data_IF_245447169303
#
_entry.id   IF_245447169303
#
_cell.length_a   1.000
_cell.length_b   1.000
_cell.length_c   1.000
_cell.angle_alpha   90.00
_cell.angle_beta   90.00
_cell.angle_gamma   90.00
#
_symmetry.space_group_name_H-M   'P 1'
#
loop_
_entity.id
_entity.type
_entity.pdbx_description
1 polymer ?
#
# COMPACT_ATOMS: atom_id res chain seq x y z
N UNK A 1 -35.17 14.84 -49.89
CA UNK A 1 -34.11 14.01 -50.00
C UNK A 1 -32.70 14.61 -49.32
N UNK A 2 -32.63 13.83 -47.78
CA UNK A 2 -31.14 14.06 -47.33
C UNK A 2 -30.38 14.96 -47.51
N UNK A 3 -30.75 15.66 -46.25
CA UNK A 3 -29.81 16.18 -45.10
C UNK A 3 -29.40 15.58 -44.52
N UNK A 4 -28.00 15.41 -44.18
CA UNK A 4 -27.08 14.26 -43.99
C UNK A 4 -26.33 15.26 -42.58
N UNK A 5 -27.27 15.53 -41.75
CA UNK A 5 -26.49 16.22 -40.65
C UNK A 5 -25.56 15.15 -39.48
N UNK A 6 -24.31 15.35 -40.00
CA UNK A 6 -23.10 14.82 -39.58
C UNK A 6 -22.94 15.20 -37.78
N UNK A 7 -23.26 14.36 -36.93
CA UNK A 7 -22.95 15.02 -35.74
C UNK A 7 -21.25 14.73 -35.43
N UNK A 8 -20.93 15.24 -35.46
CA UNK A 8 -18.95 14.84 -35.11
C UNK A 8 -19.08 15.07 -33.59
N UNK A 9 -19.12 14.09 -33.25
CA UNK A 9 -19.24 13.66 -31.74
C UNK A 9 -17.26 14.14 -31.58
N UNK A 10 -17.36 15.28 -30.79
CA UNK A 10 -16.29 15.19 -30.75
C UNK A 10 -15.34 15.06 -29.55
N UNK A 11 -14.70 13.67 -29.32
CA UNK A 11 -14.19 12.75 -28.44
C UNK A 11 -13.03 14.30 -27.77
N UNK A 12 -13.62 14.82 -26.71
CA UNK A 12 -12.61 15.75 -25.89
C UNK A 12 -11.74 13.82 -25.19
N UNK A 13 -10.50 14.04 -26.28
CA UNK A 13 -9.02 13.81 -25.90
C UNK A 13 -8.97 14.56 -24.53
N UNK A 14 -8.93 14.07 -23.34
CA UNK A 14 -8.35 14.72 -21.98
C UNK A 14 -6.63 14.95 -22.12
N UNK A 15 -6.42 15.70 -23.23
CA UNK A 15 -4.94 15.89 -22.90
C UNK A 15 -4.91 16.18 -21.04
N UNK A 16 -4.18 14.55 -20.70
CA UNK A 16 -3.59 15.18 -19.60
C UNK A 16 -2.11 15.39 -19.48
N UNK A 17 -2.06 17.16 -19.53
CA UNK A 17 -1.43 17.87 -19.25
C UNK A 17 -0.45 17.89 -18.53
N UNK A 18 0.90 17.33 -18.71
CA UNK A 18 1.94 17.02 -17.36
C UNK A 18 1.88 18.18 -16.28
N UNK A 19 1.85 17.60 -15.02
CA UNK A 19 1.97 18.29 -14.17
C UNK A 19 2.89 19.28 -14.01
N UNK A 20 2.35 20.22 -13.63
CA UNK A 20 3.32 21.53 -13.95
C UNK A 20 2.87 22.28 -12.33
N UNK A 21 4.19 22.93 -11.86
CA UNK A 21 4.52 23.44 -10.63
C UNK A 21 3.57 24.52 -10.67
N UNK A 22 3.03 24.81 -9.54
CA UNK A 22 2.11 26.33 -8.84
C UNK A 22 3.27 26.91 -8.76
N UNK A 23 3.48 28.18 -8.99
CA UNK A 23 4.44 29.50 -8.60
C UNK A 23 3.51 30.12 -7.10
N UNK A 24 2.17 29.92 -7.07
CA UNK A 24 1.86 30.28 -5.84
C UNK A 24 1.88 29.31 -4.95
N UNK A 25 2.56 28.35 -4.89
CA UNK A 25 2.68 27.66 -4.27
C UNK A 25 1.17 26.58 -3.23
N UNK A 26 -0.16 26.85 -4.01
CA UNK A 26 -1.31 26.29 -3.34
C UNK A 26 -2.10 25.22 -3.92
N UNK A 27 -2.27 23.94 -3.84
CA UNK A 27 -2.84 22.78 -4.33
C UNK A 27 -4.39 21.93 -3.80
N UNK A 28 -4.68 21.55 -4.25
CA UNK A 28 -5.88 20.86 -4.19
C UNK A 28 -5.81 19.97 -4.02
N UNK A 29 -5.85 18.60 -2.71
CA UNK A 29 -5.90 17.24 -3.48
C UNK A 29 -7.22 16.92 -2.98
N UNK A 30 -7.66 15.59 -4.02
CA UNK A 30 -8.86 15.23 -3.74
C UNK A 30 -9.08 14.15 -2.88
N UNK A 31 -9.59 13.72 -1.97
CA UNK A 31 -9.52 13.29 -0.76
C UNK A 31 -10.84 12.94 -0.49
N UNK A 32 -10.97 11.22 0.13
CA UNK A 32 -12.94 10.64 0.73
C UNK A 32 -12.88 10.68 1.94
N UNK A 33 -13.88 11.22 2.50
CA UNK A 33 -14.24 11.11 3.75
C UNK A 33 -15.65 11.62 3.87
N UNK A 34 -15.94 10.46 4.68
CA UNK A 34 -17.16 10.64 5.57
C UNK A 34 -18.43 10.15 4.01
N UNK A 35 -17.93 9.05 3.41
CA UNK A 35 -19.12 8.82 2.17
C UNK A 35 -18.75 9.69 0.92
N UNK A 36 -17.92 11.38 0.97
CA UNK A 36 -18.08 12.05 -0.10
C UNK A 36 -16.53 12.59 -0.31
N UNK A 37 -16.41 12.89 -1.51
CA UNK A 37 -15.15 13.07 -2.12
C UNK A 37 -15.00 14.82 -1.58
N UNK A 38 -13.67 15.32 -0.88
CA UNK A 38 -13.29 16.67 -0.31
C UNK A 38 -12.14 16.84 -1.07
N UNK A 39 -12.27 18.35 -1.11
CA UNK A 39 -11.03 19.22 -1.99
C UNK A 39 -10.27 19.53 -0.56
N UNK A 40 -9.24 19.41 -0.27
CA UNK A 40 -8.49 19.38 1.01
C UNK A 40 -7.10 20.74 0.46
N UNK A 41 -7.69 21.73 0.58
CA UNK A 41 -6.25 22.65 -0.18
C UNK A 41 -5.32 22.66 0.88
N UNK A 42 -4.06 23.00 0.44
CA UNK A 42 -2.56 22.85 1.17
C UNK A 42 -1.82 23.54 0.54
N UNK A 43 -0.69 23.95 1.22
CA UNK A 43 0.47 24.64 0.70
C UNK A 43 1.70 24.20 0.43
N UNK A 44 2.95 24.40 0.07
CA UNK A 44 3.88 23.67 -0.63
C UNK A 44 5.28 23.66 0.51
N UNK A 45 4.98 24.03 1.73
CA UNK A 45 5.88 24.36 2.70
C UNK A 45 5.48 22.80 3.20
N UNK A 46 6.51 22.19 3.31
CA UNK A 46 6.40 20.63 4.16
C UNK A 46 7.60 20.60 5.44
N UNK A 47 8.07 19.87 6.27
CA UNK A 47 8.91 19.53 7.33
C UNK A 47 10.07 18.81 6.83
N UNK A 48 11.56 19.72 7.21
CA UNK A 48 12.87 19.11 6.67
C UNK A 48 13.51 19.02 7.83
N UNK A 49 14.86 18.33 7.41
CA UNK A 49 15.73 18.23 8.63
C UNK A 49 16.52 19.27 8.19
N UNK A 50 17.43 19.95 9.30
CA UNK A 50 18.52 20.65 9.10
C UNK A 50 19.17 20.83 8.27
N UNK A 51 19.90 19.37 7.47
CA UNK A 51 20.33 18.62 6.33
C UNK A 51 19.61 19.12 5.03
N UNK A 52 18.20 19.56 5.26
CA UNK A 52 17.62 19.83 3.38
C UNK A 52 16.59 18.77 3.43
N UNK A 53 16.85 17.51 4.19
CA UNK A 53 16.10 16.16 3.94
C UNK A 53 14.60 15.94 4.27
N UNK A 54 14.06 15.95 3.41
CA UNK A 54 12.32 15.74 4.00
C UNK A 54 11.93 14.67 4.84
N UNK A 55 10.89 15.22 6.04
CA UNK A 55 10.73 14.26 6.96
C UNK A 55 9.33 13.62 6.44
N UNK A 56 8.68 13.94 5.96
CA UNK A 56 7.28 13.53 4.98
C UNK A 56 8.04 12.70 3.29
N UNK A 57 6.47 11.86 3.50
CA UNK A 57 6.74 10.85 2.49
C UNK A 57 7.08 11.63 1.24
N UNK A 58 8.10 11.38 0.27
CA UNK A 58 8.94 12.12 -0.80
C UNK A 58 9.10 11.20 -1.86
N UNK A 59 9.35 11.33 -3.12
CA UNK A 59 9.61 10.56 -4.74
C UNK A 59 10.94 10.82 -4.10
N UNK A 60 11.78 9.45 -4.79
CA UNK A 60 12.75 9.30 -5.45
C UNK A 60 13.49 10.39 -6.67
N UNK A 61 12.37 11.30 -7.04
CA UNK A 61 12.91 12.41 -8.14
C UNK A 61 12.60 13.88 -7.51
N UNK A 62 13.73 14.58 -7.48
CA UNK A 62 13.42 15.40 -6.14
C UNK A 62 12.36 16.57 -6.97
N UNK A 63 12.24 16.41 -8.55
CA UNK A 63 11.29 17.66 -8.86
C UNK A 63 9.81 16.91 -8.87
N UNK A 64 9.57 15.60 -7.81
CA UNK A 64 7.93 15.69 -7.71
C UNK A 64 7.70 15.76 -6.76
N UNK A 65 6.31 16.54 -6.50
CA UNK A 65 6.48 17.21 -5.69
C UNK A 65 4.68 16.45 -4.88
N UNK A 66 4.36 15.55 -5.71
CA UNK A 66 2.69 15.09 -5.54
C UNK A 66 2.43 14.34 -3.99
N UNK A 67 4.00 13.39 -3.93
CA UNK A 67 3.62 12.49 -2.63
C UNK A 67 3.79 13.85 -1.31
N UNK A 68 4.54 14.01 -1.47
CA UNK A 68 4.66 15.03 -0.16
C UNK A 68 3.25 16.05 -0.47
N UNK A 69 2.84 16.73 -1.07
CA UNK A 69 1.60 17.32 -0.99
C UNK A 69 0.21 16.45 -0.68
N UNK A 70 0.13 15.09 -1.00
CA UNK A 70 -1.05 14.12 -0.62
C UNK A 70 -0.50 13.92 0.56
N UNK A 71 0.47 13.44 1.30
CA UNK A 71 0.63 13.06 2.38
C UNK A 71 0.40 14.57 3.19
N UNK A 72 0.47 15.47 3.03
CA UNK A 72 0.14 16.90 3.62
C UNK A 72 -1.30 17.17 3.50
N UNK A 73 -1.87 16.60 2.48
CA UNK A 73 -3.61 16.74 2.46
C UNK A 73 -4.09 16.04 3.27
N UNK A 74 -3.77 14.72 3.32
CA UNK A 74 -4.16 13.46 4.24
C UNK A 74 -3.95 13.89 5.64
N UNK A 75 -2.85 13.97 5.88
CA UNK A 75 -2.67 14.48 7.82
C UNK A 75 -3.44 15.79 8.13
N UNK A 76 -3.60 16.85 7.28
CA UNK A 76 -4.78 17.55 7.59
C UNK A 76 -6.21 17.56 7.69
N UNK A 77 -6.50 16.20 6.87
CA UNK A 77 -7.91 15.63 6.47
C UNK A 77 -7.91 14.98 8.23
N UNK A 78 -7.07 14.38 8.53
CA UNK A 78 -6.60 13.36 10.07
C UNK A 78 -7.24 14.54 10.78
N UNK A 79 -7.02 15.63 11.05
CA UNK A 79 -6.70 15.96 12.23
C UNK A 79 -5.64 17.02 12.53
N UNK A 80 -4.61 17.27 11.35
CA UNK A 80 -3.92 18.05 11.25
C UNK A 80 -2.04 17.86 11.84
N UNK A 81 -2.33 16.68 12.66
CA UNK A 81 -0.83 16.42 13.33
C UNK A 81 -0.32 15.29 12.54
N UNK A 82 0.81 14.78 12.60
CA UNK A 82 1.79 13.97 12.13
C UNK A 82 2.05 13.09 13.58
N UNK A 83 1.64 13.18 14.36
CA UNK A 83 1.27 12.36 15.44
C UNK A 83 0.60 11.09 15.00
N UNK A 84 0.34 10.32 14.27
CA UNK A 84 -0.32 9.21 13.82
C UNK A 84 0.31 8.07 13.97
N UNK A 85 -0.17 7.15 14.82
CA UNK A 85 0.13 5.81 15.28
C UNK A 85 -0.28 5.35 14.08
N UNK A 86 0.55 4.03 13.81
CA UNK A 86 0.27 3.11 12.63
C UNK A 86 -1.21 2.90 12.20
N UNK A 87 -1.56 3.26 10.71
CA UNK A 87 -3.17 2.92 10.15
C UNK A 87 -3.12 1.80 9.83
N UNK A 88 -4.52 1.16 9.69
CA UNK A 88 -4.50 0.20 8.31
C UNK A 88 -4.20 0.63 7.20
N UNK A 89 -3.93 -0.02 6.55
CA UNK A 89 -3.64 0.60 4.56
C UNK A 89 -5.55 0.74 4.02
N UNK A 90 -6.08 -0.30 4.78
CA UNK A 90 -7.57 -0.44 4.00
C UNK A 90 -8.16 1.01 4.06
N UNK A 91 -8.06 1.18 5.70
CA UNK A 91 -8.74 2.43 6.34
C UNK A 91 -8.17 3.73 5.47
N UNK A 92 -7.22 3.14 5.02
CA UNK A 92 -6.26 4.74 4.32
C UNK A 92 -6.46 4.64 2.69
N UNK A 93 -6.26 3.64 1.77
CA UNK A 93 -7.00 3.66 0.94
C UNK A 93 -8.13 3.90 0.07
N UNK A 94 -9.26 4.09 1.22
CA UNK A 94 -10.41 4.35 1.81
C UNK A 94 -10.38 5.90 1.27
N UNK A 95 -9.75 6.72 2.52
CA UNK A 95 -9.36 7.92 2.42
C UNK A 95 -8.82 8.45 0.70
N UNK A 96 -8.05 7.41 -0.23
CA UNK A 96 -7.59 7.83 -1.31
C UNK A 96 -8.71 7.26 -2.36
N UNK A 97 -9.38 6.50 -2.31
CA UNK A 97 -9.98 6.01 -3.54
C UNK A 97 -11.44 5.73 -3.73
N UNK A 98 -12.02 6.14 -2.29
CA UNK A 98 -13.30 6.14 -1.93
C UNK A 98 -13.69 4.32 -1.92
N UNK A 99 -12.51 3.25 -2.05
CA UNK A 99 -13.26 2.14 -2.93
C UNK A 99 -13.32 1.09 -1.01
N UNK A 100 -14.16 0.14 -1.01
CA UNK A 100 -14.50 -0.31 0.27
C UNK A 100 -13.18 -0.95 0.72
N UNK A 101 -12.90 -1.05 2.06
CA UNK A 101 -11.75 -2.13 2.16
C UNK A 101 -12.25 -3.30 2.76
N UNK A 102 -11.53 -4.47 2.13
CA UNK A 102 -11.70 -5.92 2.67
C UNK A 102 -10.73 -6.36 3.50
N UNK A 103 -10.92 -6.86 4.76
CA UNK A 103 -9.72 -7.30 5.28
C UNK A 103 -9.40 -9.14 5.18
N UNK A 104 -8.54 -9.83 4.41
CA UNK A 104 -8.47 -11.28 4.30
C UNK A 104 -7.48 -11.36 5.59
N UNK A 105 -7.64 -12.56 6.66
CA UNK A 105 -6.50 -12.86 7.44
C UNK A 105 -5.75 -13.52 6.71
N UNK A 106 -4.59 -13.77 6.71
CA UNK A 106 -3.80 -15.14 6.43
C UNK A 106 -4.34 -16.28 7.54
N UNK A 107 -4.20 -16.25 8.87
CA UNK A 107 -4.66 -16.97 9.78
C UNK A 107 -6.33 -16.62 10.46
N UNK A 108 -6.93 -17.85 10.77
CA UNK A 108 -8.19 -18.08 11.02
C UNK A 108 -8.70 -18.12 12.24
N UNK A 109 -7.59 -17.68 12.97
CA UNK A 109 -7.16 -17.28 14.42
C UNK A 109 -7.41 -15.77 14.61
N UNK A 110 -7.24 -15.22 13.85
CA UNK A 110 -7.03 -13.40 13.72
C UNK A 110 -8.71 -13.01 13.99
N UNK A 111 -9.53 -13.29 13.76
CA UNK A 111 -11.08 -13.10 13.74
C UNK A 111 -11.56 -14.26 14.84
N UNK A 112 -11.47 -14.80 15.54
CA UNK A 112 -12.33 -15.97 16.30
C UNK A 112 -12.80 -14.91 17.81
N UNK A 113 -12.86 -13.76 17.98
CA UNK A 113 -13.76 -12.79 18.64
C UNK A 113 -12.89 -13.31 20.36
N UNK A 114 -11.96 -13.88 20.47
CA UNK A 114 -11.06 -14.35 21.72
C UNK A 114 -10.49 -12.94 21.94
N UNK A 115 -10.77 -12.46 23.21
CA UNK A 115 -9.87 -11.11 23.78
C UNK A 115 -8.69 -11.47 23.62
N UNK A 116 -7.63 -10.68 22.76
CA UNK A 116 -6.44 -10.55 22.79
C UNK A 116 -5.88 -10.95 23.47
N UNK A 117 -5.29 -12.12 23.20
CA UNK A 117 -4.34 -12.90 24.21
C UNK A 117 -3.14 -11.46 24.18
N UNK A 118 -2.71 -10.87 25.40
CA UNK A 118 -1.52 -10.12 25.31
C UNK A 118 -0.19 -10.59 24.56
N UNK A 119 -0.32 -11.57 23.94
CA UNK A 119 0.69 -12.50 23.12
C UNK A 119 0.31 -11.73 21.58
N UNK A 120 1.08 -10.68 20.54
CA UNK A 120 1.13 -10.67 19.31
C UNK A 120 1.26 -11.60 18.71
N UNK A 121 0.75 -11.72 17.79
CA UNK A 121 0.33 -12.89 16.56
C UNK A 121 1.84 -12.31 15.62
N UNK A 122 2.50 -13.66 15.83
CA UNK A 122 4.02 -14.04 14.99
C UNK A 122 4.14 -14.39 14.02
N UNK A 123 4.36 -13.49 12.40
CA UNK A 123 4.67 -14.28 11.55
C UNK A 123 5.86 -14.84 11.01
N UNK A 124 6.04 -15.95 10.25
CA UNK A 124 7.00 -16.88 10.22
C UNK A 124 7.19 -17.71 10.86
N UNK A 125 6.79 -17.75 12.01
CA UNK A 125 7.51 -18.96 13.38
C UNK A 125 6.04 -19.84 13.44
N UNK A 126 5.70 -20.20 12.29
CA UNK A 126 4.33 -21.27 11.75
C UNK A 126 4.93 -22.88 11.85
N UNK A 127 4.63 -23.73 12.85
CA UNK A 127 4.91 -24.94 12.23
C UNK A 127 4.54 -25.54 10.54
N UNK A 128 5.12 -26.48 10.57
CA UNK A 128 5.56 -27.24 8.77
C UNK A 128 3.95 -27.57 8.77
N UNK A 129 2.89 -28.46 9.79
CA UNK A 129 1.60 -28.80 9.83
C UNK A 129 0.78 -27.61 9.12
N UNK A 130 0.91 -26.35 10.32
CA UNK A 130 0.24 -25.13 10.45
C UNK A 130 0.26 -24.67 8.57
N UNK A 131 1.64 -24.47 8.37
CA UNK A 131 1.90 -23.51 6.73
C UNK A 131 1.18 -25.00 5.80
N UNK A 132 1.42 -26.15 6.15
CA UNK A 132 0.79 -27.21 5.08
C UNK A 132 -0.71 -27.04 5.33
N UNK A 133 -1.14 -26.82 6.06
CA UNK A 133 -2.61 -26.88 6.33
C UNK A 133 -3.48 -25.55 5.68
N UNK A 134 -2.67 -24.60 5.34
CA UNK A 134 -3.20 -23.39 5.09
C UNK A 134 -2.47 -23.79 3.07
N UNK A 135 -1.85 -24.27 2.66
CA UNK A 135 -1.26 -24.35 1.28
C UNK A 135 -2.77 -25.45 0.36
N UNK A 136 -3.69 -26.05 1.56
CA UNK A 136 -4.51 -26.56 1.16
C UNK A 136 -5.75 -26.24 1.33
N UNK A 137 -5.29 -25.35 1.86
CA UNK A 137 -6.92 -24.73 1.85
C UNK A 137 -7.74 -23.96 0.75
N UNK A 138 -8.97 -24.47 0.18
CA UNK A 138 -9.37 -24.17 -0.83
C UNK A 138 -10.20 -23.06 -1.03
N UNK A 139 -10.12 -21.92 0.29
CA UNK A 139 -10.79 -20.74 0.08
C UNK A 139 -9.33 -20.13 -0.73
N UNK A 140 -7.96 -20.58 -0.66
CA UNK A 140 -6.92 -19.66 -1.22
C UNK A 140 -7.25 -19.60 -2.92
N UNK A 141 -8.02 -20.56 -3.28
CA UNK A 141 -8.40 -20.75 -4.52
C UNK A 141 -9.38 -19.23 -5.09
N UNK A 142 -10.33 -19.40 -4.09
CA UNK A 142 -11.15 -18.14 -4.33
C UNK A 142 -10.39 -16.62 -3.87
N UNK A 143 -9.75 -16.84 -3.08
CA UNK A 143 -9.12 -15.32 -2.82
C UNK A 143 -7.98 -14.95 -3.85
N UNK A 144 -7.62 -16.21 -4.32
CA UNK A 144 -6.61 -15.55 -5.61
C UNK A 144 -7.08 -15.46 -6.56
N UNK A 145 -8.60 -15.93 -7.42
CA UNK A 145 -9.10 -15.68 -8.53
C UNK A 145 -10.16 -13.84 -8.36
N UNK A 146 -10.31 -14.03 -7.64
CA UNK A 146 -10.55 -12.87 -7.25
C UNK A 146 -9.37 -11.72 -6.94
N UNK A 147 -8.67 -11.96 -6.21
CA UNK A 147 -7.31 -10.70 -6.90
C UNK A 147 -7.10 -10.80 -7.59
N UNK A 148 -6.86 -12.12 -8.52
CA UNK A 148 -6.27 -11.91 -9.77
C UNK A 148 -6.75 -11.37 -11.04
N UNK A 149 -8.37 -11.48 -10.88
CA UNK A 149 -9.08 -10.63 -11.57
C UNK A 149 -9.31 -8.85 -11.51
N UNK A 150 -9.73 -9.08 -9.88
CA UNK A 150 -9.88 -7.09 -9.74
C UNK A 150 -8.59 -6.50 -9.44
N UNK A 151 -7.25 -7.33 -9.54
CA UNK A 151 -6.11 -6.53 -9.83
C UNK A 151 -5.94 -6.37 -11.62
N UNK A 152 -6.47 -7.10 -12.34
CA UNK A 152 -5.97 -7.35 -13.83
C UNK A 152 -7.09 -6.28 -14.75
N UNK A 153 -8.47 -6.10 -13.85
CA UNK A 153 -9.03 -5.58 -14.22
C UNK A 153 -8.95 -4.12 -13.96
N UNK A 154 -8.07 -4.08 -12.69
CA UNK A 154 -8.17 -2.17 -12.08
C UNK A 154 -9.69 -1.73 -11.22
N UNK A 155 -9.70 -3.08 -10.62
CA UNK A 155 -11.03 -2.79 -9.83
C UNK A 155 -10.95 -3.36 -8.60
N UNK A 156 -9.77 -3.32 -7.99
CA UNK A 156 -9.35 -3.42 -6.68
C UNK A 156 -7.92 -2.73 -6.45
N UNK A 157 -7.27 -2.26 -5.69
CA UNK A 157 -5.81 -2.98 -4.85
C UNK A 157 -5.50 -3.29 -4.13
N UNK A 158 -4.46 -3.60 -3.55
CA UNK A 158 -3.78 -4.78 -2.75
C UNK A 158 -2.98 -4.90 -1.95
N UNK A 159 -3.14 -4.58 -0.50
CA UNK A 159 -1.72 -4.88 0.44
C UNK A 159 -1.55 -5.85 1.12
N UNK A 160 -0.55 -6.10 1.59
CA UNK A 160 -0.25 -7.06 2.68
C UNK A 160 0.60 -6.15 3.92
N UNK A 161 -0.15 -7.22 4.99
CA UNK A 161 -0.14 -6.55 5.80
C UNK A 161 1.27 -7.83 6.83
N UNK A 162 1.84 -7.09 7.56
CA UNK A 162 2.61 -8.02 8.26
C UNK A 162 3.24 -7.32 9.70
N UNK A 163 2.86 -8.86 10.86
CA UNK A 163 2.29 -8.41 12.19
C UNK A 163 3.66 -8.31 13.02
N UNK A 164 4.22 -9.08 13.93
CA UNK A 164 5.55 -9.77 14.78
C UNK A 164 6.42 -10.25 13.35
N UNK A 165 7.45 -10.45 13.20
CA UNK A 165 8.07 -11.38 12.71
C UNK A 165 9.44 -11.72 13.96
N UNK A 166 9.01 -12.91 13.39
CA UNK A 166 10.08 -14.08 15.03
C UNK A 166 11.51 -13.47 14.92
N UNK A 167 12.33 -13.22 13.92
CA UNK A 167 13.14 -12.83 13.66
C UNK A 167 13.85 -11.33 13.41
N UNK A 168 13.10 -10.64 13.50
CA UNK A 168 12.80 -8.90 13.32
C UNK A 168 13.93 -8.72 14.44
N UNK A 169 14.87 -8.13 13.71
CA UNK A 169 16.05 -7.40 14.54
C UNK A 169 15.14 -5.94 15.15
N UNK A 170 15.90 -6.52 17.07
CA UNK A 170 15.53 -5.54 17.36
C UNK A 170 16.14 -4.22 17.26
N UNK A 171 15.44 -3.30 18.38
CA UNK A 171 16.55 -1.64 18.03
C UNK A 171 17.95 -1.59 18.73
N UNK A 172 18.84 -1.58 17.82
CA UNK A 172 20.03 -0.82 18.63
C UNK A 172 21.45 -2.17 17.57
N UNK A 173 20.73 -2.52 16.97
CA UNK A 173 21.44 -3.37 15.85
C UNK A 173 22.50 -2.69 14.63
N UNK A 174 23.27 -3.01 14.06
CA UNK A 174 23.87 -2.36 12.79
C UNK A 174 23.02 -2.52 11.68
N UNK A 175 21.72 -3.83 12.12
CA UNK A 175 20.61 -3.96 11.05
C UNK A 175 19.15 -2.95 11.46
N UNK A 176 18.85 -2.69 9.89
CA UNK A 176 17.28 -2.06 10.44
C UNK A 176 16.34 -2.19 10.96
N UNK A 177 15.44 -1.68 12.44
CA UNK A 177 15.26 -2.36 13.37
C UNK A 177 13.94 -2.32 12.81
N UNK A 178 13.27 -4.02 13.23
CA UNK A 178 12.03 -4.41 12.56
C UNK A 178 12.06 -5.24 11.77
N UNK A 179 13.67 -5.20 10.80
CA UNK A 179 14.00 -6.23 9.90
C UNK A 179 14.09 -7.43 10.53
N UNK A 180 13.10 -8.41 9.80
CA UNK A 180 13.74 -10.00 9.79
C UNK A 180 15.24 -10.44 9.47
N UNK A 181 16.34 -10.95 9.90
CA UNK A 181 17.28 -11.21 9.35
C UNK A 181 17.58 -12.39 8.75
N UNK A 182 16.59 -13.58 8.30
CA UNK A 182 16.44 -14.70 7.14
C UNK A 182 15.66 -13.94 5.78
N UNK A 183 14.66 -13.31 6.40
CA UNK A 183 13.93 -13.06 4.97
C UNK A 183 13.76 -12.11 4.47
N UNK A 184 14.50 -10.31 5.05
CA UNK A 184 13.99 -9.09 4.72
C UNK A 184 12.97 -9.03 5.11
N UNK A 185 11.84 -9.25 5.53
CA UNK A 185 10.27 -8.96 5.90
C UNK A 185 10.14 -7.88 6.89
N UNK A 186 9.54 -6.97 6.91
CA UNK A 186 9.77 -6.10 8.11
C UNK A 186 8.44 -6.65 9.29
N UNK A 187 8.87 -6.24 9.96
CA UNK A 187 7.16 -6.37 11.24
C UNK A 187 6.53 -5.30 10.90
N UNK A 188 5.23 -5.66 11.32
CA UNK A 188 4.35 -4.22 11.58
C UNK A 188 4.31 -3.28 10.56
N UNK A 189 4.49 -3.87 9.17
CA UNK A 189 4.97 -3.07 8.16
C UNK A 189 3.92 -3.62 6.95
N UNK A 190 3.18 -2.18 6.14
CA UNK A 190 2.02 -2.90 4.79
C UNK A 190 3.41 -3.00 3.62
N UNK A 191 3.09 -3.86 3.01
CA UNK A 191 3.38 -3.81 1.05
C UNK A 191 2.39 -3.68 0.20
N UNK A 192 2.81 -3.09 -0.75
CA UNK A 192 2.12 -2.66 -1.91
C UNK A 192 2.03 -4.05 -2.87
N UNK A 193 0.76 -4.56 -3.08
CA UNK A 193 0.74 -5.53 -4.65
C UNK A 193 0.98 -4.83 -5.28
N UNK A 194 1.66 -4.56 -6.05
CA UNK A 194 2.47 -4.38 -7.79
C UNK A 194 1.76 -5.15 -9.03
N UNK A 195 1.96 -6.54 -8.77
CA UNK A 195 1.66 -7.73 -9.96
C UNK A 195 1.45 -8.97 -8.95
N UNK A 196 0.91 -9.60 -9.89
CA UNK A 196 0.33 -10.96 -9.80
C UNK A 196 0.89 -11.45 -11.04
N UNK A 197 1.27 -13.30 -10.59
CA UNK A 197 1.66 -14.05 -11.85
C UNK A 197 1.26 -15.48 -11.31
N UNK A 198 1.27 -16.45 -12.12
CA UNK A 198 1.08 -18.19 -12.26
C UNK A 198 2.08 -18.60 -13.05
N UNK A 199 2.85 -19.17 -12.41
CA UNK A 199 4.18 -19.48 -13.37
C UNK A 199 4.94 -20.69 -12.51
N UNK A 200 4.85 -21.87 -13.31
CA UNK A 200 4.91 -23.45 -13.08
C UNK A 200 3.98 -23.64 -11.87
N UNK A 201 2.85 -23.66 -11.89
CA UNK A 201 1.68 -23.78 -10.68
C UNK A 201 2.41 -22.84 -9.62
N UNK A 202 2.96 -21.80 -10.05
CA UNK A 202 2.92 -21.12 -8.61
C UNK A 202 2.34 -19.87 -8.44
N UNK A 203 1.43 -19.55 -7.46
CA UNK A 203 0.83 -18.21 -7.45
C UNK A 203 2.29 -16.93 -7.12
N UNK A 204 2.34 -16.19 -7.71
CA UNK A 204 3.39 -15.04 -7.31
C UNK A 204 2.55 -13.65 -7.21
N UNK A 205 3.23 -13.30 -6.04
CA UNK A 205 2.82 -11.41 -6.22
C UNK A 205 4.50 -11.13 -5.73
N UNK A 206 4.09 -9.92 -7.24
CA UNK A 206 5.13 -8.99 -6.85
C UNK A 206 4.89 -7.82 -5.39
N UNK A 207 5.46 -7.93 -4.62
CA UNK A 207 4.91 -7.05 -3.57
C UNK A 207 6.73 -5.58 -3.80
N UNK A 208 6.07 -4.68 -3.11
CA UNK A 208 6.64 -3.78 -2.82
C UNK A 208 6.85 -3.11 -1.65
N UNK A 209 8.00 -2.84 -1.06
CA UNK A 209 8.19 -1.53 0.67
C UNK A 209 8.62 -0.62 0.15
N UNK A 210 7.56 0.15 0.54
CA UNK A 210 7.70 1.24 0.71
C UNK A 210 8.80 2.14 1.37
N UNK A 211 9.53 1.58 2.15
CA UNK A 211 10.76 1.67 2.43
C UNK A 211 12.46 1.98 1.08
N UNK A 212 11.41 0.79 -0.09
CA UNK A 212 12.91 1.09 -0.87
C UNK A 212 14.04 0.65 -0.28
N UNK A 213 14.56 -0.10 0.84
CA UNK A 213 16.05 -0.45 0.66
C UNK A 213 16.34 -2.00 0.89
N UNK A 214 14.59 -2.46 1.65
CA UNK A 214 14.93 -3.64 2.07
C UNK A 214 13.92 -4.74 1.13
N UNK A 215 14.40 -5.96 1.21
CA UNK A 215 14.06 -6.99 -0.13
C UNK A 215 13.60 -8.32 -0.03
N UNK A 216 13.09 -9.06 0.12
CA UNK A 216 13.04 -10.31 -0.15
C UNK A 216 14.09 -11.40 -0.11
N UNK A 217 14.45 -11.88 0.54
CA UNK A 217 15.94 -12.71 0.34
C UNK A 217 15.25 -14.62 0.55
N UNK A 218 13.93 -14.97 0.44
CA UNK A 218 13.95 -16.75 0.25
C UNK A 218 13.80 -16.01 -1.28
N UNK A 219 12.70 -17.71 -1.52
CA UNK A 219 12.40 -18.36 -3.05
C UNK A 219 12.01 -17.16 -3.77
N UNK A 220 12.20 -17.74 -4.94
CA UNK A 220 12.02 -16.18 -5.95
C UNK A 220 11.95 -14.47 -5.96
N UNK A 221 12.76 -14.44 -4.90
CA UNK A 221 13.94 -13.23 -4.91
C UNK A 221 14.34 -13.17 -5.58
N UNK A 222 15.12 -11.97 -6.50
CA UNK A 222 15.81 -11.62 -7.53
C UNK A 222 17.54 -12.39 -7.24
N UNK A 223 18.06 -12.57 -5.96
CA UNK A 223 19.14 -13.60 -5.35
C UNK A 223 18.61 -15.01 -5.36
N UNK A 224 17.52 -15.68 -5.76
CA UNK A 224 17.43 -16.68 -5.33
C UNK A 224 17.82 -17.54 -6.82
N UNK A 225 18.72 -18.66 -6.43
CA UNK A 225 19.42 -19.40 -7.29
C UNK A 225 19.02 -20.81 -8.01
#
# INVERSE_FOLDING_TARGET
PGSSSSSSSSSSSRYRSRPVYNPRGMYGVKLFFNGAPRKVLVDDYVPTRRDGKLLCAHSQQPSELWVSLLEKAFVKLMGGSYSMQGSNPGADLYHLTGWLPETIPFRSDVHTGTPATHTPIVTGGETDEVLQRQRQNPAWDVVWFQLNRGLSEGRCVACLGTSEVFDAAPSGLDFPEGVSVSTGIVARHAYSVLRHAEVFGHRLLYVKNPWGCMRWRGKFSPGDK
#
